data_IF_876807847012
#
_entry.id   IF_876807847012
#
_cell.length_a   1.000
_cell.length_b   1.000
_cell.length_c   1.000
_cell.angle_alpha   90.00
_cell.angle_beta   90.00
_cell.angle_gamma   90.00
#
_symmetry.space_group_name_H-M   'P 1'
#
loop_
_entity.id
_entity.type
_entity.pdbx_description
1 polymer ?
#
# COMPACT_ATOMS: atom_id res chain seq x y z
N UNK A 1 -32.43 -16.82 20.82
CA UNK A 1 -31.55 -17.61 20.11
C UNK A 1 -32.18 -16.67 19.00
N UNK A 2 -31.42 -15.76 18.12
CA UNK A 2 -31.94 -14.67 16.88
C UNK A 2 -30.82 -13.55 16.66
N UNK A 3 -29.57 -13.91 17.45
CA UNK A 3 -28.59 -13.14 17.18
C UNK A 3 -27.43 -13.83 15.93
N UNK A 4 -27.26 -15.33 15.84
CA UNK A 4 -26.79 -15.76 14.87
C UNK A 4 -27.14 -15.50 13.88
N UNK A 5 -28.07 -15.57 13.29
CA UNK A 5 -28.65 -15.56 11.83
C UNK A 5 -28.73 -14.27 10.95
N UNK A 6 -28.49 -13.35 11.75
CA UNK A 6 -28.07 -12.19 11.49
C UNK A 6 -26.52 -11.80 10.45
N UNK A 7 -25.83 -12.60 11.63
CA UNK A 7 -24.28 -12.85 10.96
C UNK A 7 -24.08 -13.18 9.83
N UNK A 8 -24.70 -14.69 9.24
CA UNK A 8 -24.85 -15.30 7.53
C UNK A 8 -25.04 -14.75 6.45
N UNK A 9 -25.55 -13.28 6.79
CA UNK A 9 -26.47 -12.77 5.80
C UNK A 9 -25.67 -11.06 5.29
N UNK A 10 -24.84 -11.04 6.58
CA UNK A 10 -23.92 -9.56 6.57
C UNK A 10 -23.17 -9.65 5.29
N UNK A 11 -23.05 -9.42 3.88
CA UNK A 11 -22.65 -9.03 2.82
C UNK A 11 -21.40 -8.15 3.45
N UNK A 12 -19.79 -8.51 3.44
CA UNK A 12 -19.22 -6.84 3.82
C UNK A 12 -19.11 -5.89 2.85
N UNK A 13 -18.92 -4.91 3.32
CA UNK A 13 -19.34 -3.72 2.76
C UNK A 13 -18.13 -3.44 1.06
N UNK A 14 -18.97 -3.38 0.43
CA UNK A 14 -18.58 -3.06 -1.25
C UNK A 14 -18.14 -1.36 -0.77
N UNK A 15 -16.73 -1.58 -1.70
CA UNK A 15 -16.29 -0.18 -1.69
C UNK A 15 -16.82 0.43 -2.66
N UNK A 16 -17.56 1.64 -2.51
CA UNK A 16 -17.70 2.78 -3.31
C UNK A 16 -17.32 4.18 -3.34
N UNK A 17 -15.99 4.20 -4.28
CA UNK A 17 -15.17 5.15 -4.43
C UNK A 17 -16.28 6.39 -5.19
N UNK A 18 -15.93 7.38 -4.46
CA UNK A 18 -16.78 8.48 -5.04
C UNK A 18 -16.78 9.09 -6.24
N UNK A 19 -17.72 9.69 -7.21
CA UNK A 19 -17.43 10.18 -8.06
C UNK A 19 -16.13 11.21 -7.94
N UNK A 20 -15.07 11.43 -9.19
CA UNK A 20 -14.19 12.44 -8.54
C UNK A 20 -14.62 14.22 -9.05
N UNK A 21 -14.66 14.78 -8.13
CA UNK A 21 -14.98 16.17 -8.17
C UNK A 21 -14.03 16.91 -9.81
N UNK A 22 -14.75 17.82 -10.67
CA UNK A 22 -13.87 19.02 -11.16
C UNK A 22 -12.91 19.41 -10.68
N UNK A 23 -12.90 19.75 -9.54
CA UNK A 23 -11.18 19.96 -8.75
C UNK A 23 -11.31 19.70 -7.52
N UNK A 24 -10.04 18.95 -7.12
CA UNK A 24 -9.54 18.26 -6.16
C UNK A 24 -8.99 19.44 -4.93
N UNK A 25 -9.25 19.42 -3.94
CA UNK A 25 -8.27 20.14 -3.02
C UNK A 25 -6.70 20.01 -3.07
N UNK A 26 -6.15 21.05 -2.63
CA UNK A 26 -4.75 20.77 -2.92
C UNK A 26 -3.99 19.99 -4.26
N UNK A 27 -4.80 19.91 -5.25
CA UNK A 27 -4.32 19.49 -6.34
C UNK A 27 -3.15 20.36 -7.31
N UNK A 28 -2.24 19.25 -8.20
CA UNK A 28 -1.69 20.18 -9.08
C UNK A 28 -2.15 19.62 -10.37
N UNK A 29 -1.80 20.81 -11.53
CA UNK A 29 -2.40 20.63 -12.38
C UNK A 29 -1.99 19.98 -13.36
N UNK A 30 -1.42 18.82 -14.04
CA UNK A 30 -1.20 18.14 -14.99
C UNK A 30 0.36 18.00 -15.38
N UNK A 31 0.47 19.43 -15.73
CA UNK A 31 1.81 20.07 -16.30
C UNK A 31 2.75 20.70 -15.31
N UNK A 32 2.33 21.32 -14.11
CA UNK A 32 2.96 21.45 -12.93
C UNK A 32 4.37 20.52 -13.13
N UNK A 33 5.26 21.66 -12.37
CA UNK A 33 6.75 20.71 -12.33
C UNK A 33 6.55 19.70 -11.50
N UNK A 34 6.02 19.84 -10.35
CA UNK A 34 6.58 19.07 -8.99
C UNK A 34 5.19 18.02 -9.48
N UNK A 35 4.09 17.97 -10.28
CA UNK A 35 3.27 16.66 -10.99
C UNK A 35 3.93 15.88 -11.51
N UNK A 36 4.56 16.34 -12.68
CA UNK A 36 5.97 15.67 -13.34
C UNK A 36 6.92 15.34 -12.73
N UNK A 37 7.35 15.74 -11.22
CA UNK A 37 8.21 14.84 -10.53
C UNK A 37 7.68 13.96 -9.43
N UNK A 38 6.28 13.79 -9.34
CA UNK A 38 5.75 13.09 -8.56
C UNK A 38 5.68 11.87 -9.45
N UNK A 39 5.56 11.68 -10.77
CA UNK A 39 5.06 10.93 -11.84
C UNK A 39 6.67 10.24 -11.92
N UNK A 40 7.69 10.92 -12.06
CA UNK A 40 9.14 10.18 -12.47
C UNK A 40 9.53 9.71 -11.25
N UNK A 41 9.12 9.42 -10.17
CA UNK A 41 9.67 9.34 -8.81
C UNK A 41 8.78 8.40 -8.33
N UNK A 42 7.65 8.03 -8.86
CA UNK A 42 6.71 6.81 -8.83
C UNK A 42 7.44 5.68 -8.46
N UNK A 43 7.19 5.03 -8.46
CA UNK A 43 8.19 3.91 -7.77
C UNK A 43 7.15 2.69 -9.25
N UNK A 44 8.00 1.41 -9.79
CA UNK A 44 7.17 0.72 -10.36
C UNK A 44 6.71 -0.18 -9.18
N UNK A 45 5.79 -0.89 -9.16
CA UNK A 45 4.76 -1.85 -8.15
C UNK A 45 5.19 -3.42 -9.19
N UNK A 46 5.83 -3.91 -8.39
CA UNK A 46 5.56 -5.63 -9.39
C UNK A 46 4.35 -6.17 -8.10
N UNK A 47 3.40 -6.12 -8.73
CA UNK A 47 2.44 -7.13 -7.64
C UNK A 47 2.73 -8.67 -7.81
N UNK A 48 2.74 -9.72 -6.99
CA UNK A 48 2.60 -10.78 -7.09
C UNK A 48 1.63 -11.23 -8.48
N UNK A 49 2.33 -12.18 -8.88
CA UNK A 49 2.15 -13.29 -10.58
C UNK A 49 0.49 -13.18 -10.53
N UNK A 50 -0.08 -13.73 -9.25
CA UNK A 50 -1.45 -13.91 -9.30
C UNK A 50 -2.56 -13.54 -8.58
N UNK A 51 -2.52 -11.92 -8.11
CA UNK A 51 -3.07 -11.15 -7.64
C UNK A 51 -4.26 -10.92 -8.40
N UNK A 52 -5.21 -11.04 -7.78
CA UNK A 52 -6.96 -11.15 -8.28
C UNK A 52 -6.99 -9.72 -7.92
N UNK A 53 -6.76 -8.85 -7.29
CA UNK A 53 -7.37 -7.83 -6.66
C UNK A 53 -6.82 -6.24 -7.56
N UNK A 54 -7.82 -5.67 -8.31
CA UNK A 54 -7.15 -4.33 -9.21
C UNK A 54 -6.65 -3.24 -8.21
N UNK A 55 -5.65 -2.56 -8.34
CA UNK A 55 -5.22 -1.00 -8.18
C UNK A 55 -6.60 0.00 -8.71
N UNK A 56 -6.85 0.49 -7.75
CA UNK A 56 -8.29 1.38 -8.06
C UNK A 56 -7.87 2.68 -8.40
N UNK A 57 -7.81 3.46 -6.92
CA UNK A 57 -7.05 4.59 -7.03
C UNK A 57 -5.80 4.90 -6.46
N UNK A 58 -5.36 6.06 -7.37
CA UNK A 58 -3.69 6.09 -6.64
C UNK A 58 -3.64 7.53 -6.33
N UNK A 59 -3.09 8.07 -5.24
CA UNK A 59 -3.19 9.86 -5.08
C UNK A 59 -1.15 9.92 -4.68
N UNK A 60 -0.52 10.62 -5.28
CA UNK A 60 0.61 11.34 -4.85
C UNK A 60 0.47 12.51 -4.10
N UNK A 61 1.24 12.53 -3.01
CA UNK A 61 1.34 13.86 -2.22
C UNK A 61 2.84 14.31 -2.00
N UNK A 62 3.19 15.63 -2.72
CA UNK A 62 4.46 16.40 -2.31
C UNK A 62 4.07 16.79 -0.75
N UNK A 63 5.23 16.54 0.47
CA UNK A 63 5.32 17.35 1.21
C UNK A 63 5.53 19.12 0.91
N UNK A 64 5.34 19.69 1.74
CA UNK A 64 5.29 21.24 1.38
C UNK A 64 6.96 21.74 1.68
N UNK A 65 7.44 21.35 2.74
CA UNK A 65 9.02 21.24 3.71
C UNK A 65 9.77 20.41 2.70
N UNK A 66 9.82 19.23 3.15
CA UNK A 66 10.76 18.06 3.06
C UNK A 66 10.40 17.47 2.15
N UNK A 67 12.05 17.04 1.38
CA UNK A 67 11.57 16.23 0.17
C UNK A 67 11.27 14.98 -0.13
N UNK A 68 10.07 14.65 0.34
CA UNK A 68 9.24 13.45 0.47
C UNK A 68 8.10 13.38 -0.65
N UNK A 69 7.77 12.63 -1.35
CA UNK A 69 6.74 12.36 -1.82
C UNK A 69 6.07 10.86 -1.09
N UNK A 70 4.75 11.12 -0.83
CA UNK A 70 3.86 9.83 -0.38
C UNK A 70 3.00 9.26 -1.45
N UNK A 71 2.66 7.84 -1.55
CA UNK A 71 2.14 7.67 -2.40
C UNK A 71 1.12 7.06 -1.59
N UNK A 72 -0.25 7.28 -1.88
CA UNK A 72 -1.52 6.07 -1.24
C UNK A 72 -2.29 5.59 -2.58
N UNK A 73 -2.41 4.08 -2.32
CA UNK A 73 -2.85 3.11 -3.25
C UNK A 73 -4.10 2.78 -2.38
N UNK A 74 -5.17 2.06 -3.70
CA UNK A 74 -6.34 1.69 -2.81
C UNK A 74 -6.65 0.39 -3.84
N UNK A 75 -6.80 -1.26 -3.01
CA UNK A 75 -7.12 -1.98 -4.17
C UNK A 75 -8.48 -2.38 -3.69
N UNK A 76 -9.10 -3.00 -4.43
CA UNK A 76 -10.65 -2.96 -4.47
C UNK A 76 -11.10 -4.04 -3.57
N UNK A 77 -9.75 -4.86 -2.74
CA UNK A 77 -10.15 -5.88 -1.16
C UNK A 77 -8.76 -6.06 -0.96
N UNK A 78 -9.01 -6.19 0.57
CA UNK A 78 -8.39 -7.08 1.19
C UNK A 78 -8.58 -8.56 1.14
N UNK A 79 -8.17 -9.26 1.26
CA UNK A 79 -8.18 -10.85 1.47
C UNK A 79 -8.26 -11.30 2.94
N UNK A 80 -8.28 -10.57 4.10
CA UNK A 80 -8.29 -10.35 5.31
C UNK A 80 -9.40 -9.55 5.70
N UNK A 81 -10.42 -10.39 6.48
CA UNK A 81 -11.60 -9.70 7.14
C UNK A 81 -12.89 -9.14 6.24
N UNK A 82 -12.94 -9.83 5.17
CA UNK A 82 -14.30 -9.24 3.85
C UNK A 82 -15.03 -9.36 4.47
N UNK A 83 -15.30 -10.66 5.24
CA UNK A 83 -17.34 -11.13 5.81
C UNK A 83 -17.38 -10.11 6.97
N UNK A 84 -16.24 -9.40 7.54
CA UNK A 84 -17.04 -8.71 8.64
C UNK A 84 -17.57 -7.49 8.33
N UNK A 85 -18.67 -6.76 8.39
CA UNK A 85 -19.33 -5.48 8.31
C UNK A 85 -18.73 -4.38 9.03
N UNK A 86 -17.12 -4.86 9.88
CA UNK A 86 -16.67 -3.79 9.97
C UNK A 86 -15.38 -3.56 9.13
N UNK A 87 -15.11 -4.49 8.06
CA UNK A 87 -13.58 -4.59 7.67
C UNK A 87 -13.73 -2.95 6.90
N UNK A 88 -12.80 -2.24 6.22
CA UNK A 88 -13.13 -1.20 5.00
C UNK A 88 -13.03 -2.68 3.70
N UNK A 89 -13.83 -1.59 3.01
CA UNK A 89 -14.03 -2.23 1.58
C UNK A 89 -13.35 -2.48 0.97
N UNK A 90 -12.55 -1.55 0.73
CA UNK A 90 -10.66 -1.74 0.22
C UNK A 90 -9.61 -1.37 0.77
N UNK A 91 -8.58 -2.27 0.48
CA UNK A 91 -7.42 -2.30 1.09
C UNK A 91 -6.60 -0.95 0.89
N UNK A 92 -5.96 -0.19 1.38
CA UNK A 92 -5.43 0.90 1.32
C UNK A 92 -4.01 0.30 2.07
N UNK A 93 -2.94 0.99 0.74
CA UNK A 93 -1.11 0.56 0.84
C UNK A 93 -0.82 2.19 0.51
N UNK A 94 0.40 2.09 1.82
CA UNK A 94 1.05 3.69 1.33
C UNK A 94 2.80 2.91 1.09
N UNK A 95 3.09 3.89 -0.01
CA UNK A 95 4.81 3.76 0.37
C UNK A 95 5.19 5.59 -0.22
N UNK A 96 6.51 5.95 0.66
CA UNK A 96 7.16 7.08 0.46
C UNK A 96 7.81 7.08 -0.11
N UNK A 97 8.33 7.94 -1.00
CA UNK A 97 9.90 8.49 -1.62
C UNK A 97 10.52 9.25 -1.52
N UNK A 98 11.59 9.12 -0.62
CA UNK A 98 13.00 10.64 -0.50
C UNK A 98 13.76 10.86 -1.81
N UNK A 99 13.70 12.20 -1.75
CA UNK A 99 14.52 12.43 -3.06
C UNK A 99 15.70 13.94 -2.48
N UNK A 100 16.82 13.84 -3.12
CA UNK A 100 17.76 14.91 -2.72
C UNK A 100 17.58 16.25 -3.80
N UNK A 101 18.50 17.34 -3.41
CA UNK A 101 18.46 18.49 -4.10
C UNK A 101 18.51 18.39 -6.05
N UNK A 102 19.12 17.24 -6.18
CA UNK A 102 18.80 17.31 -7.60
C UNK A 102 17.53 16.25 -8.06
N UNK A 103 16.74 15.85 -7.44
CA UNK A 103 15.60 14.96 -7.96
C UNK A 103 16.11 13.61 -7.68
N UNK A 104 16.96 13.18 -7.56
CA UNK A 104 17.39 12.02 -7.65
C UNK A 104 16.80 11.22 -6.30
N UNK A 105 16.52 10.36 -6.40
CA UNK A 105 15.92 9.06 -4.86
C UNK A 105 16.54 8.76 -4.13
N UNK A 106 16.26 9.03 -3.22
CA UNK A 106 17.24 8.54 -1.80
C UNK A 106 17.19 7.59 -0.85
N UNK A 107 15.57 7.88 -0.57
CA UNK A 107 15.10 6.31 0.48
C UNK A 107 14.06 6.28 0.06
N UNK A 108 13.19 5.04 0.25
CA UNK A 108 12.16 4.03 0.27
C UNK A 108 11.66 3.66 1.13
N UNK A 109 10.32 4.13 1.67
CA UNK A 109 10.24 3.66 2.62
C UNK A 109 8.49 3.01 2.20
N UNK A 110 8.10 1.44 2.79
CA UNK A 110 6.99 0.72 2.49
C UNK A 110 6.16 0.90 3.66
N UNK A 111 4.66 1.00 3.96
CA UNK A 111 4.04 0.09 4.85
C UNK A 111 3.88 -1.25 4.62
N UNK A 112 3.93 -1.92 5.81
CA UNK A 112 3.82 -3.23 5.97
C UNK A 112 3.51 -3.88 7.01
N UNK A 113 2.11 -4.52 6.87
CA UNK A 113 0.99 -5.01 8.19
C UNK A 113 1.16 -4.17 9.27
N UNK A 114 1.28 -3.23 9.35
CA UNK A 114 1.55 -2.03 10.06
C UNK A 114 2.74 -1.45 11.12
N UNK A 115 3.79 -2.38 10.50
CA UNK A 115 5.06 -1.58 10.13
C UNK A 115 5.75 -0.89 8.93
N UNK A 116 6.38 -0.08 9.35
CA UNK A 116 7.47 0.84 8.19
C UNK A 116 8.67 0.25 7.92
N UNK A 117 8.73 -0.23 6.48
CA UNK A 117 9.81 -0.47 6.14
C UNK A 117 10.38 0.53 5.68
N UNK A 118 11.76 0.94 5.34
CA UNK A 118 12.86 1.93 4.83
C UNK A 118 13.69 1.35 4.20
N UNK A 119 14.69 1.72 3.26
CA UNK A 119 15.49 1.19 2.04
C UNK A 119 16.55 2.53 1.57
N UNK A 120 17.34 2.55 2.12
CA UNK A 120 18.48 3.39 0.83
C UNK A 120 18.24 2.92 -0.47
N UNK A 121 17.97 3.97 -1.22
CA UNK A 121 17.66 3.92 -2.62
C UNK A 121 18.75 4.58 -3.46
N UNK A 122 19.56 5.54 -2.89
CA UNK A 122 21.00 6.17 -3.58
C UNK A 122 21.59 5.52 -4.52
N UNK A 123 21.75 5.94 -5.69
CA UNK A 123 22.38 5.02 -6.32
C UNK A 123 21.66 4.03 -7.39
N UNK A 124 21.01 3.58 -6.95
CA UNK A 124 19.90 1.73 -7.39
C UNK A 124 19.66 2.16 -8.15
N UNK A 125 19.19 3.08 -9.18
CA UNK A 125 18.35 2.93 -10.23
C UNK A 125 17.11 3.36 -10.03
N UNK A 126 15.82 2.67 -10.87
CA UNK A 126 14.71 2.85 -11.17
C UNK A 126 13.88 1.63 -9.69
N UNK A 127 13.29 3.11 -8.97
CA UNK A 127 12.11 2.93 -8.25
C UNK A 127 11.44 1.74 -8.05
N UNK A 128 11.48 0.44 -6.98
CA UNK A 128 10.74 -0.98 -7.24
C UNK A 128 9.90 -1.12 -5.74
N UNK A 129 8.69 -1.31 -5.66
CA UNK A 129 8.41 -1.88 -4.54
C UNK A 129 7.47 -3.77 -5.19
N UNK A 130 7.56 -4.36 -4.08
CA UNK A 130 7.17 -6.01 -4.76
C UNK A 130 5.76 -5.46 -3.40
N UNK A 131 4.46 -6.04 -4.11
CA UNK A 131 3.36 -5.97 -3.80
C UNK A 131 2.60 -7.34 -3.33
N UNK A 132 2.40 -7.62 -2.37
CA UNK A 132 1.82 -9.16 -1.45
C UNK A 132 0.40 -9.33 -2.10
N UNK A 133 0.44 -10.77 -2.75
CA UNK A 133 -0.84 -11.04 -2.60
C UNK A 133 -1.83 -11.23 -1.94
N UNK A 134 -3.18 -10.09 -2.18
CA UNK A 134 -4.30 -10.13 -1.31
C UNK A 134 -4.10 -9.47 -0.26
N UNK A 135 -3.44 -9.17 0.83
CA UNK A 135 -3.00 -8.46 1.69
C UNK A 135 -2.25 -7.15 1.26
N UNK A 136 -2.19 -7.39 -0.12
CA UNK A 136 -0.97 -5.77 -0.41
C UNK A 136 -0.11 -5.20 0.07
N UNK A 137 0.59 -6.24 1.70
CA UNK A 137 1.89 -5.37 2.11
C UNK A 137 2.88 -4.67 0.95
N UNK A 138 3.50 -3.83 1.19
CA UNK A 138 4.31 -3.48 0.18
C UNK A 138 6.05 -3.81 0.82
N UNK A 139 7.28 -3.94 -0.28
CA UNK A 139 8.31 -3.92 0.18
C UNK A 139 8.81 -3.32 -0.79
N UNK A 140 9.91 -2.56 0.13
CA UNK A 140 10.91 -2.95 -1.13
C UNK A 140 11.52 -3.44 -2.09
N UNK A 141 11.86 -3.13 -3.22
CA UNK A 141 12.36 -4.13 -4.03
C UNK A 141 14.21 -4.92 -4.08
N UNK A 142 13.94 -6.03 -3.65
CA UNK A 142 15.44 -6.82 -2.98
C UNK A 142 15.43 -6.92 -1.54
N UNK A 143 14.13 -6.54 -0.86
CA UNK A 143 14.10 -6.69 0.40
C UNK A 143 14.45 -8.11 1.00
N UNK A 144 15.26 -8.95 1.72
CA UNK A 144 15.69 -9.96 2.18
C UNK A 144 13.96 -10.59 2.82
N UNK A 145 13.65 -12.09 3.03
CA UNK A 145 12.64 -11.98 3.51
C UNK A 145 12.97 -12.56 4.95
N UNK A 146 14.49 -12.33 5.23
CA UNK A 146 14.94 -12.37 6.78
C UNK A 146 14.88 -11.17 7.41
N UNK A 147 15.09 -10.02 6.67
CA UNK A 147 14.67 -8.85 7.29
C UNK A 147 13.03 -8.23 7.78
N UNK A 148 12.25 -9.06 7.32
CA UNK A 148 10.80 -8.79 7.91
C UNK A 148 10.43 -8.68 9.30
N UNK A 149 9.81 -8.26 10.04
CA UNK A 149 9.39 -7.45 11.53
C UNK A 149 9.08 -9.39 12.03
N UNK A 150 9.45 -9.95 13.28
CA UNK A 150 9.55 -10.84 13.50
C UNK A 150 7.56 -11.36 13.64
N UNK A 151 7.41 -11.86 13.06
CA UNK A 151 5.81 -12.41 13.04
C UNK A 151 4.67 -11.44 11.86
N UNK A 152 5.81 -11.06 11.32
CA UNK A 152 5.03 -10.75 10.25
C UNK A 152 5.95 -11.26 8.78
N UNK A 153 6.35 -12.40 8.84
CA UNK A 153 7.26 -13.25 7.83
C UNK A 153 6.40 -13.17 6.46
N UNK A 154 6.91 -13.32 5.07
CA UNK A 154 6.32 -14.13 3.48
C UNK A 154 5.66 -15.40 3.95
N UNK A 155 6.23 -16.27 4.85
CA UNK A 155 6.12 -17.39 5.07
C UNK A 155 4.50 -17.88 5.55
N UNK A 156 4.90 -17.03 7.11
CA UNK A 156 3.86 -16.93 8.03
C UNK A 156 2.11 -16.10 7.38
N UNK A 157 2.85 -15.44 5.81
CA UNK A 157 1.53 -14.69 5.35
C UNK A 157 0.84 -15.46 4.47
N UNK A 158 1.73 -16.76 3.77
CA UNK A 158 1.63 -17.93 2.90
C UNK A 158 0.67 -19.00 3.76
N UNK A 159 1.09 -19.01 5.14
CA UNK A 159 1.19 -19.91 5.65
C UNK A 159 -0.65 -20.09 5.68
N UNK A 160 -0.83 -18.23 6.44
CA UNK A 160 -2.48 -18.23 6.48
C UNK A 160 -3.28 -18.01 5.47
N UNK A 161 -2.77 -18.28 4.34
CA UNK A 161 -3.89 -18.09 3.07
C UNK A 161 -4.10 -19.53 2.94
N UNK A 162 -3.93 -20.71 3.77
CA UNK A 162 -4.82 -21.62 4.34
C UNK A 162 -5.49 -21.90 4.86
N UNK A 163 -5.98 -20.59 5.89
CA UNK A 163 -6.63 -20.49 6.96
C UNK A 163 -7.54 -19.70 7.19
N UNK A 164 -7.06 -18.35 6.73
CA UNK A 164 -8.30 -18.00 6.30
C UNK A 164 -9.77 -18.23 5.80
N UNK A 165 -10.79 -18.03 7.03
CA UNK A 165 -12.18 -18.24 6.80
C UNK A 165 -12.55 -17.79 5.47
N UNK A 166 -11.96 -16.46 5.70
CA UNK A 166 -12.89 -15.39 4.34
C UNK A 166 -12.40 -15.68 3.09
N UNK A 167 -11.32 -17.00 2.84
CA UNK A 167 -11.20 -17.68 1.30
C UNK A 167 -12.11 -18.26 0.86
N UNK A 168 -12.79 -18.94 1.97
CA UNK A 168 -14.15 -19.50 1.72
C UNK A 168 -15.33 -18.89 1.85
N UNK A 169 -15.73 -17.86 3.04
CA UNK A 169 -16.52 -16.93 3.01
C UNK A 169 -16.77 -15.54 2.06
N UNK A 170 -15.38 -15.63 1.69
CA UNK A 170 -15.34 -13.70 1.08
C UNK A 170 -15.80 -14.39 0.04
N UNK A 171 -16.46 -15.48 -0.93
CA UNK A 171 -16.63 -15.65 -1.84
C UNK A 171 -17.83 -15.30 -1.96
N UNK A 172 -19.07 -15.41 -1.00
CA UNK A 172 -20.48 -15.18 -0.65
C UNK A 172 -20.74 -13.82 -0.62
N UNK A 173 -19.58 -12.81 -0.38
CA UNK A 173 -20.00 -11.65 -0.28
C UNK A 173 -19.19 -11.09 -1.75
N UNK A 174 -18.10 -11.17 -1.95
CA UNK A 174 -17.56 -10.12 -3.04
C UNK A 174 -16.91 -11.25 -3.99
N UNK A 175 -16.42 -11.19 -5.49
CA UNK A 175 -15.72 -11.52 -6.45
C UNK A 175 -14.22 -11.88 -6.34
N UNK A 176 -14.01 -12.78 -5.00
CA UNK A 176 -12.18 -13.51 -4.61
C UNK A 176 -12.07 -14.73 -4.85
N UNK A 177 -10.41 -14.69 -5.10
CA UNK A 177 -9.98 -15.97 -5.03
C UNK A 177 -9.93 -16.78 -3.80
N UNK A 178 -10.40 -18.04 -4.18
CA UNK A 178 -10.89 -19.27 -3.04
C UNK A 178 -9.73 -19.64 -2.50
N UNK A 179 -8.33 -19.42 -3.00
CA UNK A 179 -7.28 -20.08 -1.99
C UNK A 179 -6.02 -18.88 -3.15
N UNK A 180 -5.02 -19.18 -2.14
CA UNK A 180 -3.66 -19.26 -2.94
C UNK A 180 -3.83 -20.60 -3.66
N UNK A 181 -4.20 -21.03 -4.75
CA UNK A 181 -3.18 -22.78 -4.54
C UNK A 181 -2.04 -22.81 -5.36
N UNK A 182 -0.93 -22.37 -4.85
CA UNK A 182 0.57 -22.68 -6.07
C UNK A 182 1.28 -22.79 -4.67
N UNK A 183 2.55 -23.27 -4.53
CA UNK A 183 3.76 -23.15 -4.36
C UNK A 183 3.73 -21.91 -3.27
N UNK A 184 4.58 -21.55 -2.35
CA UNK A 184 5.43 -20.58 -1.63
C UNK A 184 6.41 -20.12 -2.23
N UNK A 185 7.18 -20.93 -3.22
CA UNK A 185 7.81 -20.09 -4.20
C UNK A 185 7.29 -19.39 -4.80
N UNK A 186 6.10 -19.79 -5.34
CA UNK A 186 5.27 -18.68 -6.43
C UNK A 186 4.92 -17.88 -5.74
N UNK A 187 4.19 -17.85 -4.56
CA UNK A 187 3.87 -16.62 -3.63
C UNK A 187 5.35 -15.62 -3.58
N UNK A 188 6.40 -16.09 -3.64
CA UNK A 188 7.39 -15.12 -3.44
C UNK A 188 7.38 -14.29 -5.52
N UNK A 189 6.79 -15.05 -6.32
CA UNK A 189 6.98 -13.99 -7.49
C UNK A 189 6.57 -12.66 -7.67
N UNK A 190 7.79 -11.85 -7.53
CA UNK A 190 6.45 -10.46 -7.83
C UNK A 190 7.41 -10.56 -9.43
N UNK A 191 6.56 -10.75 -10.17
CA UNK A 191 6.59 -10.23 -11.53
C UNK A 191 5.29 -9.38 -12.74
N UNK A 192 4.97 -9.38 -11.60
CA UNK A 192 3.58 -8.14 -12.68
C UNK A 192 3.57 -6.81 -12.36
N UNK A 193 4.26 -6.13 -13.38
CA UNK A 193 4.94 -4.63 -12.96
C UNK A 193 3.55 -3.71 -13.54
N UNK A 194 3.37 -2.70 -12.24
CA UNK A 194 2.69 -2.15 -12.64
C UNK A 194 3.14 0.01 -12.76
N UNK A 195 3.30 0.02 -13.66
CA UNK A 195 3.43 2.03 -13.93
C UNK A 195 3.10 2.88 -12.82
N UNK A 196 3.64 3.12 -11.55
CA UNK A 196 2.59 4.07 -10.69
C UNK A 196 2.55 5.11 -11.29
N UNK A 197 3.32 6.01 -11.95
CA UNK A 197 3.22 7.05 -12.30
C UNK A 197 2.41 7.17 -13.28
N UNK A 198 2.35 6.48 -14.01
CA UNK A 198 0.72 6.48 -15.29
C UNK A 198 -0.77 6.12 -14.30
N UNK A 199 -0.43 5.83 -13.48
CA UNK A 199 -1.27 5.24 -12.65
C UNK A 199 -2.28 6.55 -11.49
N UNK A 200 -1.27 7.31 -11.01
CA UNK A 200 -2.11 8.48 -10.70
C UNK A 200 -3.00 9.24 -10.43
N UNK A 201 -4.61 8.69 -10.06
CA UNK A 201 -5.43 9.33 -10.23
C UNK A 201 -5.58 11.30 -9.68
N UNK A 202 -4.84 11.82 -8.80
CA UNK A 202 -4.34 13.05 -7.94
C UNK A 202 -3.18 12.84 -8.00
N UNK A 203 -2.43 14.27 -7.78
CA UNK A 203 -1.34 15.00 -6.94
C UNK A 203 -1.61 15.76 -6.86
N UNK A 204 -1.02 16.10 -5.48
CA UNK A 204 -0.90 17.38 -4.69
C UNK A 204 -0.38 17.58 -3.51
N UNK A 205 0.05 19.33 -3.29
CA UNK A 205 1.01 19.16 -2.18
C UNK A 205 0.12 20.00 -1.01
N UNK A 206 0.75 19.14 -0.21
CA UNK A 206 0.03 19.72 1.10
C UNK A 206 0.81 18.71 2.69
N UNK A 207 0.98 18.84 3.36
CA UNK A 207 1.21 18.74 4.96
C UNK A 207 0.33 17.35 4.91
N UNK A 208 -0.79 18.19 5.23
CA UNK A 208 -2.32 17.28 5.60
C UNK A 208 -3.03 16.71 4.73
N UNK A 209 -3.02 15.34 3.79
CA UNK A 209 -3.34 14.78 2.74
C UNK A 209 -5.12 14.90 3.07
N UNK A 210 -5.65 14.71 4.11
CA UNK A 210 -7.10 14.07 4.49
C UNK A 210 -7.97 14.48 3.43
N UNK A 211 -7.89 15.57 3.36
CA UNK A 211 -8.99 16.07 2.38
C UNK A 211 -8.98 15.57 1.28
N UNK A 212 -7.52 15.53 0.34
CA UNK A 212 -7.71 15.23 -1.21
C UNK A 212 -7.62 13.89 -0.85
N UNK A 213 -7.51 13.12 -0.42
CA UNK A 213 -7.51 11.59 -0.12
C UNK A 213 -9.21 10.80 0.21
N UNK A 214 -9.62 11.93 1.32
CA UNK A 214 -11.02 11.74 1.13
C UNK A 214 -12.29 11.93 0.12
N UNK A 215 -11.67 13.27 -1.12
CA UNK A 215 -12.40 13.33 -1.77
C UNK A 215 -11.70 12.22 -3.06
N UNK A 216 -10.86 11.37 -3.27
CA UNK A 216 -10.23 10.21 -4.08
C UNK A 216 -11.12 9.39 -3.62
N UNK A 217 -10.34 8.68 -1.97
CA UNK A 217 -11.07 7.48 -1.92
C UNK A 217 -12.18 7.16 -1.05
N UNK A 218 -13.16 8.30 -1.05
CA UNK A 218 -14.24 8.53 -0.18
C UNK A 218 -13.92 8.22 1.52
N UNK A 219 -14.81 8.45 2.19
CA UNK A 219 -14.75 8.94 3.97
C UNK A 219 -14.34 7.86 4.70
N UNK A 220 -14.39 6.73 4.11
CA UNK A 220 -14.34 5.58 4.51
C UNK A 220 -12.59 4.69 4.37
N UNK A 221 -11.85 5.34 3.76
CA UNK A 221 -10.45 4.80 3.46
C UNK A 221 -10.13 4.17 5.10
N UNK A 222 -8.61 3.79 5.17
CA UNK A 222 -8.00 3.03 6.33
C UNK A 222 -7.77 4.02 7.01
N UNK A 223 -6.43 5.72 6.94
CA UNK A 223 -6.53 6.46 7.55
C UNK A 223 -5.02 5.69 8.13
N UNK A 224 -4.19 5.12 7.27
CA UNK A 224 -3.17 4.97 7.47
C UNK A 224 -1.83 6.41 7.70
N UNK A 225 -0.92 5.43 8.15
CA UNK A 225 0.21 7.14 8.49
C UNK A 225 0.12 8.11 7.67
N UNK A 226 0.13 9.26 7.59
CA UNK A 226 -0.02 10.50 5.88
C UNK A 226 2.35 10.26 5.68
N UNK A 227 2.91 10.31 6.98
CA UNK A 227 4.28 10.41 6.60
C UNK A 227 5.11 9.24 7.44
N UNK A 228 6.25 8.83 7.28
CA UNK A 228 7.13 7.80 7.15
C UNK A 228 7.59 8.04 8.66
N UNK A 229 7.33 9.40 9.24
CA UNK A 229 7.58 9.63 10.81
C UNK A 229 6.50 9.62 11.74
N UNK A 230 5.49 9.24 11.20
CA UNK A 230 4.19 9.28 11.98
C UNK A 230 4.03 8.02 12.46
N UNK A 231 4.32 7.42 13.57
CA UNK A 231 3.88 6.42 14.05
C UNK A 231 3.52 6.68 15.56
N UNK A 232 2.25 6.13 15.57
CA UNK A 232 1.26 6.48 16.70
C UNK A 232 1.29 5.54 18.06
N UNK A 233 2.02 4.41 18.10
CA UNK A 233 1.75 3.38 19.32
C UNK A 233 3.37 2.78 18.97
N UNK A 234 4.50 2.55 18.70
CA UNK A 234 5.57 2.23 18.81
C UNK A 234 6.99 3.15 18.93
N UNK A 235 7.80 2.79 19.56
CA UNK A 235 9.44 3.31 20.13
C UNK A 235 10.27 3.44 18.63
N UNK A 236 9.86 2.57 17.62
CA UNK A 236 10.99 2.21 16.56
C UNK A 236 10.11 2.59 15.45
N UNK A 237 10.24 3.57 14.46
CA UNK A 237 10.45 4.64 13.99
C UNK A 237 10.19 4.11 12.00
N UNK A 238 10.71 2.74 12.02
CA UNK A 238 11.14 2.23 10.88
C UNK A 238 11.83 0.72 11.00
N UNK A 239 11.82 0.07 10.23
CA UNK A 239 12.85 -1.22 10.23
C UNK A 239 13.73 -1.04 8.60
N UNK A 240 15.30 -1.00 8.95
CA UNK A 240 15.83 -0.87 8.09
C UNK A 240 15.60 -2.35 7.00
N UNK A 241 15.32 -2.15 5.66
CA UNK A 241 15.81 -3.20 4.82
C UNK A 241 16.81 -3.19 4.04
N UNK A 242 18.08 -3.62 3.79
CA UNK A 242 18.76 -3.36 2.91
C UNK A 242 19.43 -4.71 2.37
N UNK A 243 19.47 -4.73 1.38
CA UNK A 243 20.57 -5.57 0.26
C UNK A 243 21.94 -5.62 0.62
N UNK A 244 22.45 -4.55 1.56
CA UNK A 244 23.55 -4.89 2.13
C UNK A 244 23.35 -4.26 3.56
N UNK A 245 23.26 -5.09 4.55
CA UNK A 245 23.36 -4.83 6.27
C UNK A 245 22.67 -3.70 6.45
N UNK A 246 21.52 -3.40 7.80
CA UNK A 246 21.32 -2.77 8.12
C UNK A 246 22.02 -2.01 9.22
N UNK A 247 22.19 -0.64 8.81
CA UNK A 247 21.75 -0.19 10.65
C UNK A 247 21.07 0.89 11.05
N UNK A 248 21.04 0.99 12.32
CA UNK A 248 20.32 1.47 13.17
C UNK A 248 20.12 3.23 12.82
N UNK A 249 19.21 3.40 11.59
CA UNK A 249 18.75 4.84 11.90
C UNK A 249 17.88 5.45 12.71
N UNK A 250 18.53 6.22 13.93
CA UNK A 250 18.08 7.16 15.09
C UNK A 250 18.11 8.16 14.87
N UNK A 251 16.99 9.10 14.57
CA UNK A 251 17.01 10.84 14.29
C UNK A 251 17.57 11.18 15.78
#
# INVERSE_FOLDING_TARGET
MTILTALMAACGPRTHFPALPPALPDSLSQNDSLAVLARDLAPILYLQRDESFPLERTVAVLHPSRRVIAYYLTYRHDIAARWSPFSQGADEEELWVGYDATNAPTDIWTYWHGDILHANWRGKGELGVNVQWGKHGSLPRGTEASELPRGKSLELFYAMTYVFPDLVFGRFSSEGPLCFCHSFARYQEFTRPIVLGARLTAIGRTADPDSLLTAVFGKRYAHKPYWPWEQRRRRRLWYEVSGEHALMGRE
#
